data_IF_946761636843
#
_entry.id   IF_946761636843
#
_cell.length_a   1.000
_cell.length_b   1.000
_cell.length_c   1.000
_cell.angle_alpha   90.00
_cell.angle_beta   90.00
_cell.angle_gamma   90.00
#
_symmetry.space_group_name_H-M   'P 1'
#
loop_
_entity.id
_entity.type
_entity.pdbx_description
1 polymer ?
#
# COMPACT_ATOMS: atom_id res chain seq x y z
N UNK A 1 3.03 13.28 -10.49
CA UNK A 1 2.97 13.08 -8.90
C UNK A 1 3.04 11.59 -9.14
N UNK A 2 1.63 10.72 -9.66
CA UNK A 2 1.85 9.36 -10.10
C UNK A 2 2.92 8.86 -10.64
N UNK A 3 3.25 9.37 -11.89
CA UNK A 3 4.69 8.63 -12.29
C UNK A 3 6.27 8.78 -11.41
N UNK A 4 6.45 10.21 -10.98
CA UNK A 4 7.57 10.13 -10.26
C UNK A 4 7.21 8.89 -8.39
N UNK A 5 5.85 8.46 -8.31
CA UNK A 5 5.83 7.19 -7.55
C UNK A 5 6.50 5.64 -7.72
N UNK A 6 5.67 5.69 -9.60
CA UNK A 6 6.13 4.63 -10.76
C UNK A 6 8.15 4.13 -10.64
N UNK A 7 7.92 5.74 -10.72
CA UNK A 7 9.77 5.75 -10.69
C UNK A 7 10.69 5.59 -9.25
N UNK A 8 9.66 5.92 -8.40
CA UNK A 8 10.28 5.94 -7.33
C UNK A 8 10.42 4.59 -6.36
N UNK A 9 9.43 3.51 -6.90
CA UNK A 9 8.97 2.30 -6.98
C UNK A 9 8.64 1.32 -7.80
N UNK A 10 9.37 1.37 -9.01
CA UNK A 10 9.24 0.45 -10.30
C UNK A 10 8.62 -1.20 -10.05
N UNK A 11 9.25 -1.83 -9.02
CA UNK A 11 9.14 -3.15 -8.28
C UNK A 11 7.68 -3.19 -8.11
N UNK A 12 7.19 -1.97 -6.64
CA UNK A 12 6.15 -1.75 -6.04
C UNK A 12 5.20 -1.64 -6.20
N UNK A 13 5.28 -0.33 -7.27
CA UNK A 13 4.13 0.34 -7.70
C UNK A 13 3.91 0.13 -9.08
N UNK A 14 2.37 -0.37 -9.61
CA UNK A 14 1.77 -0.39 -10.96
C UNK A 14 0.94 0.55 -11.07
N UNK A 15 1.17 1.83 -12.10
CA UNK A 15 -0.11 2.57 -11.86
C UNK A 15 -1.16 1.74 -13.45
N UNK A 16 -2.22 2.21 -12.85
CA UNK A 16 -3.44 1.52 -13.66
C UNK A 16 -4.58 2.96 -13.91
N UNK A 17 -4.47 3.61 -14.91
CA UNK A 17 -5.63 4.48 -15.64
C UNK A 17 -6.84 4.12 -16.22
N UNK A 18 -7.87 4.43 -15.30
CA UNK A 18 -9.35 4.28 -15.78
C UNK A 18 -10.23 5.03 -16.06
N UNK A 19 -10.58 5.39 -17.28
CA UNK A 19 -11.54 6.66 -17.48
C UNK A 19 -12.63 6.56 -16.92
N UNK A 20 -13.25 7.80 -16.05
CA UNK A 20 -14.79 8.53 -15.67
C UNK A 20 -15.10 9.49 -16.03
N UNK A 21 -15.54 9.57 -17.26
CA UNK A 21 -15.58 10.98 -18.19
C UNK A 21 -17.17 12.06 -17.77
N UNK A 22 -17.98 11.00 -16.43
CA UNK A 22 -19.44 11.78 -16.25
C UNK A 22 -19.65 12.54 -17.48
N UNK A 23 -20.32 12.27 -18.17
CA UNK A 23 -20.50 12.94 -19.59
C UNK A 23 -22.54 13.70 -19.27
N UNK A 24 -22.32 13.40 -18.50
CA UNK A 24 -23.73 13.73 -17.47
C UNK A 24 -23.78 15.57 -17.23
N UNK A 25 -22.22 15.75 -17.04
CA UNK A 25 -21.74 17.06 -16.69
C UNK A 25 -20.65 17.79 -17.60
N UNK A 26 -20.02 16.96 -18.84
CA UNK A 26 -18.92 17.45 -19.91
C UNK A 26 -19.01 16.40 -20.71
N UNK A 27 -19.44 17.80 -22.12
CA UNK A 27 -20.10 17.21 -23.24
C UNK A 27 -18.48 16.61 -23.97
N UNK A 28 -17.32 16.85 -23.34
CA UNK A 28 -16.58 16.84 -24.40
C UNK A 28 -15.64 15.66 -23.68
N UNK A 29 -15.78 14.93 -22.25
CA UNK A 29 -15.61 14.15 -22.17
C UNK A 29 -15.30 12.64 -22.35
N UNK A 30 -16.33 12.09 -23.18
CA UNK A 30 -16.10 11.32 -23.22
C UNK A 30 -15.15 10.81 -24.81
N UNK A 31 -14.95 12.00 -25.80
CA UNK A 31 -14.41 11.89 -26.59
C UNK A 31 -13.10 12.52 -26.25
N UNK A 32 -12.29 13.49 -25.38
CA UNK A 32 -11.25 13.57 -24.83
C UNK A 32 -10.56 11.80 -24.71
N UNK A 33 -11.55 11.21 -23.72
CA UNK A 33 -10.89 9.93 -23.14
C UNK A 33 -10.95 9.08 -24.52
N UNK A 34 -11.38 8.67 -25.62
CA UNK A 34 -11.77 8.23 -26.38
C UNK A 34 -10.34 9.04 -27.58
N UNK A 35 -10.18 10.02 -27.54
CA UNK A 35 -8.44 10.39 -28.23
C UNK A 35 -7.34 9.82 -27.54
N UNK A 36 -7.66 9.89 -26.16
CA UNK A 36 -6.19 9.45 -25.69
C UNK A 36 -6.30 8.01 -25.62
N UNK A 37 -6.79 7.40 -25.85
CA UNK A 37 -7.12 5.43 -26.23
C UNK A 37 -6.51 5.23 -27.75
N UNK A 38 -7.00 6.29 -28.59
CA UNK A 38 -6.25 6.51 -29.64
C UNK A 38 -4.79 6.56 -30.09
N UNK A 39 -4.71 7.80 -29.00
CA UNK A 39 -3.27 8.04 -29.25
C UNK A 39 -2.75 7.09 -28.53
N UNK A 40 -2.95 6.22 -27.41
CA UNK A 40 -2.37 4.94 -26.98
C UNK A 40 -2.18 3.79 -27.53
N UNK A 41 -3.20 3.75 -28.87
CA UNK A 41 -2.91 2.62 -29.79
C UNK A 41 -1.70 2.88 -31.13
N UNK A 42 -1.33 4.23 -30.92
CA UNK A 42 0.00 4.81 -31.57
C UNK A 42 1.15 4.69 -30.55
N UNK A 43 0.84 4.93 -28.95
CA UNK A 43 2.16 4.44 -28.31
C UNK A 43 2.35 5.84 -27.58
N UNK A 44 2.05 6.94 -27.28
CA UNK A 44 1.71 8.18 -26.74
C UNK A 44 0.35 8.66 -26.16
N UNK A 45 0.03 7.35 -25.48
CA UNK A 45 -1.18 7.54 -24.29
C UNK A 45 -0.63 8.56 -23.32
N UNK A 46 0.17 8.70 -22.49
CA UNK A 46 0.50 9.42 -21.22
C UNK A 46 0.58 11.13 -21.35
N UNK A 47 1.70 10.95 -23.16
CA UNK A 47 2.31 12.31 -23.46
C UNK A 47 0.22 12.66 -23.95
N UNK A 48 -0.47 12.34 -24.53
CA UNK A 48 -1.55 13.03 -25.43
C UNK A 48 -2.36 13.38 -23.77
N UNK A 49 -2.38 12.18 -23.11
CA UNK A 49 -3.58 12.50 -21.76
C UNK A 49 -2.62 13.55 -20.91
N UNK A 50 -2.01 13.85 -20.78
CA UNK A 50 -1.15 15.00 -19.79
C UNK A 50 -1.10 16.59 -20.60
N UNK A 51 -0.95 16.23 -21.96
CA UNK A 51 -1.35 16.90 -22.96
C UNK A 51 -2.84 18.01 -22.79
N UNK A 52 -3.91 16.99 -22.58
CA UNK A 52 -5.16 17.46 -22.78
C UNK A 52 -5.73 18.23 -21.01
N UNK A 53 -4.82 17.71 -20.19
CA UNK A 53 -5.39 17.64 -19.17
C UNK A 53 -4.42 19.32 -18.65
N UNK A 54 -3.18 19.31 -19.28
CA UNK A 54 -2.64 20.54 -18.99
C UNK A 54 -3.43 21.87 -19.88
N UNK A 55 -4.50 21.69 -20.94
CA UNK A 55 -4.53 22.45 -21.88
C UNK A 55 -6.58 22.38 -22.05
N UNK A 56 -6.98 22.15 -20.86
CA UNK A 56 -8.13 21.83 -20.56
C UNK A 56 -9.41 22.53 -20.91
N UNK A 57 -9.03 23.77 -20.63
CA UNK A 57 -9.47 25.42 -21.05
C UNK A 57 -9.77 25.41 -22.78
N UNK A 58 -9.23 24.84 -23.23
CA UNK A 58 -9.06 25.03 -24.81
C UNK A 58 -9.81 25.17 -25.64
N UNK A 59 -10.03 23.16 -24.80
CA UNK A 59 -11.71 22.43 -25.63
C UNK A 59 -12.58 21.88 -24.82
N UNK A 60 -12.15 21.93 -23.25
CA UNK A 60 -13.99 21.51 -22.52
C UNK A 60 -14.41 21.87 -23.10
N UNK A 61 -15.10 23.58 -23.23
CA UNK A 61 -16.12 23.75 -23.52
C UNK A 61 -16.47 23.91 -25.13
N UNK A 62 -15.48 23.64 -26.42
CA UNK A 62 -16.09 23.57 -27.51
C UNK A 62 -17.48 23.11 -27.65
N UNK A 63 -17.75 23.47 -28.88
CA UNK A 63 -18.68 22.15 -29.63
C UNK A 63 -18.24 21.02 -30.25
N UNK A 64 -18.87 20.35 -30.39
CA UNK A 64 -18.33 18.79 -30.85
C UNK A 64 -17.33 18.96 -31.82
N UNK A 65 -17.52 19.47 -33.12
CA UNK A 65 -16.93 19.53 -34.19
C UNK A 65 -15.36 19.89 -34.19
N UNK A 66 -15.98 21.05 -33.14
CA UNK A 66 -14.07 21.95 -33.07
C UNK A 66 -13.23 21.32 -32.19
N UNK A 67 -13.88 20.47 -31.00
CA UNK A 67 -13.36 20.19 -29.92
C UNK A 67 -12.60 18.61 -31.15
N UNK A 68 -13.70 18.00 -31.97
CA UNK A 68 -12.94 17.10 -32.87
C UNK A 68 -11.90 17.52 -33.26
N UNK A 69 -11.81 18.54 -34.55
CA UNK A 69 -10.68 19.21 -34.65
C UNK A 69 -9.67 19.49 -33.92
N UNK A 70 -9.70 20.08 -32.53
CA UNK A 70 -8.68 20.09 -31.35
C UNK A 70 -7.83 19.09 -31.07
N UNK A 71 -8.69 17.51 -31.15
CA UNK A 71 -7.81 16.74 -30.78
C UNK A 71 -7.22 16.06 -31.62
N UNK A 72 -7.40 16.03 -32.85
CA UNK A 72 -7.00 15.70 -34.09
C UNK A 72 -5.31 16.88 -34.50
N UNK A 73 -5.30 18.24 -34.27
CA UNK A 73 -4.37 18.89 -34.25
C UNK A 73 -3.49 18.86 -32.99
N UNK A 74 -4.02 18.71 -32.06
CA UNK A 74 -3.38 17.94 -30.69
C UNK A 74 -2.52 16.77 -30.97
N UNK A 75 -3.16 15.75 -32.26
CA UNK A 75 -2.38 14.59 -32.30
C UNK A 75 -0.79 14.89 -33.19
N UNK A 76 -1.48 15.95 -34.84
CA UNK A 76 -0.53 16.33 -35.16
C UNK A 76 0.58 17.05 -34.08
N UNK A 77 0.31 17.99 -33.62
CA UNK A 77 1.49 18.39 -32.37
C UNK A 77 2.14 18.19 -32.01
N UNK A 78 1.99 16.87 -31.28
CA UNK A 78 2.77 15.47 -30.83
C UNK A 78 3.48 15.17 -31.54
N UNK A 79 3.17 15.12 -33.12
CA UNK A 79 3.85 13.84 -34.00
C UNK A 79 2.89 12.59 -33.94
N UNK A 80 1.96 12.78 -33.72
CA UNK A 80 1.15 11.64 -34.11
C UNK A 80 0.64 11.21 -35.46
N UNK A 81 -0.11 10.92 -35.93
CA UNK A 81 -0.78 10.50 -36.96
C UNK A 81 -2.69 11.34 -36.61
N UNK A 82 -2.87 12.44 -36.89
CA UNK A 82 -3.81 12.88 -36.44
C UNK A 82 -5.23 12.88 -37.93
N UNK A 83 -5.01 11.94 -38.81
CA UNK A 83 -6.15 11.53 -39.54
C UNK A 83 -6.29 10.39 -39.20
N UNK A 84 -5.18 8.99 -38.49
CA UNK A 84 -5.96 7.94 -37.62
C UNK A 84 -6.79 8.18 -36.53
N UNK A 85 -6.02 9.24 -36.10
CA UNK A 85 -6.79 9.59 -34.71
C UNK A 85 -8.29 10.15 -35.07
N UNK A 86 -8.45 10.46 -36.23
CA UNK A 86 -9.74 11.11 -36.26
C UNK A 86 -11.13 10.48 -36.86
N UNK A 87 -10.19 9.22 -37.45
CA UNK A 87 -10.61 8.31 -38.40
C UNK A 87 -11.31 7.50 -36.66
N UNK A 88 -10.20 7.11 -35.72
CA UNK A 88 -10.60 6.76 -34.91
C UNK A 88 -12.03 7.85 -33.65
N UNK A 89 -12.15 8.16 -33.96
CA UNK A 89 -12.90 9.02 -33.26
C UNK A 89 -14.29 9.26 -33.77
N UNK A 90 -14.35 9.53 -35.40
CA UNK A 90 -15.16 8.81 -36.22
C UNK A 90 -15.84 7.80 -36.16
N UNK A 91 -15.59 6.76 -35.94
CA UNK A 91 -16.16 5.32 -36.32
C UNK A 91 -16.12 4.78 -34.63
N UNK A 92 -16.04 6.19 -33.39
CA UNK A 92 -16.28 5.05 -32.41
C UNK A 92 -15.12 4.46 -31.60
N UNK A 93 -14.30 3.76 -32.52
CA UNK A 93 -13.12 2.73 -32.17
C UNK A 93 -13.48 2.59 -30.51
N UNK A 94 -12.76 3.50 -29.73
CA UNK A 94 -12.69 3.03 -28.49
C UNK A 94 -14.26 3.59 -27.31
N UNK A 95 -15.41 3.98 -27.86
CA UNK A 95 -16.03 4.20 -27.02
C UNK A 95 -17.04 3.35 -26.27
N UNK A 96 -17.35 2.06 -26.66
CA UNK A 96 -17.91 1.01 -26.00
C UNK A 96 -16.58 0.46 -24.84
N UNK A 97 -14.98 0.82 -25.14
CA UNK A 97 -14.20 0.74 -24.17
C UNK A 97 -14.43 1.89 -22.59
N UNK A 98 -14.06 2.88 -23.02
CA UNK A 98 -13.99 3.81 -22.48
C UNK A 98 -15.99 3.88 -21.12
N UNK A 99 -16.74 3.40 -22.11
CA UNK A 99 -18.43 3.35 -21.96
C UNK A 99 -18.36 1.92 -20.95
N UNK A 100 -17.93 1.29 -21.10
CA UNK A 100 -17.67 -0.30 -20.30
C UNK A 100 -16.26 0.00 -18.92
N UNK A 101 -15.49 0.74 -18.62
CA UNK A 101 -14.73 0.88 -17.75
C UNK A 101 -15.77 2.50 -16.83
N UNK A 102 -16.30 3.19 -17.47
CA UNK A 102 -17.07 3.45 -16.59
C UNK A 102 -18.32 2.87 -15.73
N UNK A 103 -18.70 2.42 -16.70
CA UNK A 103 -19.97 1.38 -15.85
C UNK A 103 -19.48 0.18 -15.26
N UNK A 104 -18.24 -0.37 -15.13
CA UNK A 104 -17.29 -1.31 -14.26
C UNK A 104 -17.04 0.25 -12.64
N UNK A 105 -16.68 0.99 -12.74
CA UNK A 105 -16.30 1.65 -11.91
C UNK A 105 -17.57 2.12 -10.91
N UNK A 106 -18.87 2.57 -11.49
CA UNK A 106 -20.01 2.68 -11.04
C UNK A 106 -20.08 1.55 -10.34
N UNK A 107 -20.28 0.39 -11.17
CA UNK A 107 -20.73 -1.11 -9.89
C UNK A 107 -19.95 -1.52 -9.02
N UNK A 108 -18.79 -0.84 -8.55
CA UNK A 108 -17.62 -1.11 -7.20
C UNK A 108 -18.11 0.11 -6.61
N UNK A 109 -18.94 0.63 -6.70
CA UNK A 109 -19.38 2.61 -6.04
C UNK A 109 -18.56 3.20 -5.93
N UNK A 110 -18.12 3.97 -7.26
CA UNK A 110 -17.17 5.06 -7.38
C UNK A 110 -18.44 6.08 -7.70
N UNK A 111 -17.97 6.95 -6.93
CA UNK A 111 -19.42 8.10 -7.46
C UNK A 111 -18.57 9.44 -8.17
N UNK A 112 -17.32 9.48 -8.44
CA UNK A 112 -16.94 10.50 -9.25
C UNK A 112 -15.23 10.61 -9.40
N UNK A 113 -14.53 12.07 -9.64
CA UNK A 113 -13.27 11.61 -10.37
C UNK A 113 -12.67 12.94 -9.32
N UNK A 114 -11.05 12.38 -8.73
CA UNK A 114 -10.80 11.75 -9.10
C UNK A 114 -11.12 10.50 -7.69
N UNK A 115 -10.74 9.83 -8.00
CA UNK A 115 -10.72 8.25 -7.43
C UNK A 115 -9.44 7.07 -6.99
N UNK A 116 -8.75 7.15 -6.09
CA UNK A 116 -7.68 6.09 -6.40
C UNK A 116 -7.95 4.78 -5.46
N UNK A 117 -7.65 3.56 -5.71
CA UNK A 117 -8.09 2.56 -5.49
C UNK A 117 -6.53 1.46 -5.37
N UNK A 118 -5.92 1.52 -3.82
CA UNK A 118 -4.86 1.02 -3.89
C UNK A 118 -4.82 -0.70 -3.02
N UNK A 119 -4.40 -1.81 -3.83
CA UNK A 119 -4.80 -3.09 -3.42
C UNK A 119 -6.29 -3.49 -3.22
N UNK A 120 -7.11 -2.68 -4.65
CA UNK A 120 -8.33 -3.05 -4.17
C UNK A 120 -9.26 -2.70 -2.91
N UNK A 121 -8.92 -1.46 -2.23
CA UNK A 121 -9.62 -0.68 -1.59
C UNK A 121 -9.52 0.71 -2.27
N UNK A 122 -10.74 1.11 -2.20
CA UNK A 122 -11.02 2.96 -1.83
C UNK A 122 -10.09 3.66 -1.21
N UNK A 123 -9.37 4.52 -1.74
CA UNK A 123 -8.47 5.44 -0.49
C UNK A 123 -9.18 6.97 -0.65
N UNK A 124 -9.95 7.29 0.38
CA UNK A 124 -10.57 8.89 0.60
C UNK A 124 -10.23 9.60 0.93
N UNK A 125 -10.36 10.91 -0.11
CA UNK A 125 -10.05 11.94 0.03
C UNK A 125 -8.56 12.30 0.43
N UNK A 126 -7.40 11.70 0.20
CA UNK A 126 -5.69 11.88 0.14
C UNK A 126 -5.38 13.09 -0.47
N UNK A 127 -4.72 13.81 0.28
CA UNK A 127 -4.14 14.76 -1.30
C UNK A 127 -3.15 13.70 -2.57
N UNK A 128 -3.57 14.75 -3.50
CA UNK A 128 -2.20 14.17 -4.62
C UNK A 128 -1.32 14.78 -4.57
N UNK A 129 -0.57 14.59 -3.21
CA UNK A 129 0.80 15.74 -3.29
C UNK A 129 1.95 14.18 -3.28
N UNK A 130 2.84 14.29 -3.52
CA UNK A 130 3.89 13.26 -3.90
C UNK A 130 4.00 12.72 -2.13
N UNK A 131 4.51 13.53 -1.37
CA UNK A 131 5.26 13.66 -0.04
C UNK A 131 4.10 12.54 0.28
N UNK A 132 2.69 12.35 0.36
CA UNK A 132 2.10 11.61 1.10
C UNK A 132 1.62 10.51 0.52
N UNK A 133 1.69 10.05 -0.54
CA UNK A 133 1.94 9.03 -1.52
C UNK A 133 2.91 7.60 -0.96
N UNK A 134 4.14 8.86 -1.13
CA UNK A 134 5.43 8.05 -0.91
C UNK A 134 5.82 7.61 0.48
N UNK A 135 5.05 8.05 1.55
CA UNK A 135 5.04 7.88 2.32
C UNK A 135 3.85 6.56 3.06
N UNK A 136 2.52 6.77 2.26
CA UNK A 136 1.47 5.66 1.82
C UNK A 136 2.29 4.06 1.42
N UNK A 137 2.96 4.22 0.29
CA UNK A 137 3.52 3.18 -0.09
C UNK A 137 5.28 2.86 0.92
N UNK A 138 5.47 3.10 0.91
CA UNK A 138 6.40 2.95 2.15
C UNK A 138 5.56 1.99 3.65
N UNK A 139 4.78 2.73 4.06
CA UNK A 139 4.01 1.68 4.87
C UNK A 139 3.64 0.44 4.39
N UNK A 140 3.17 0.49 3.45
CA UNK A 140 2.66 -0.39 2.32
C UNK A 140 3.89 -1.82 2.55
N UNK A 141 4.62 -1.45 1.66
CA UNK A 141 5.78 -2.27 1.86
C UNK A 141 6.56 -2.63 2.65
N UNK A 142 5.98 -1.59 3.50
CA UNK A 142 7.05 -2.47 5.31
C UNK A 142 6.23 -3.34 5.63
N UNK A 143 4.61 -3.37 5.52
CA UNK A 143 3.40 -4.11 6.00
C UNK A 143 3.72 -5.48 5.42
N UNK A 144 3.74 -5.38 4.16
CA UNK A 144 3.56 -6.25 3.09
C UNK A 144 4.98 -7.15 3.33
N UNK A 145 6.01 -6.77 3.86
CA UNK A 145 7.54 -7.41 3.79
C UNK A 145 7.24 -7.99 5.59
N UNK A 146 6.54 -7.39 6.92
CA UNK A 146 6.41 -8.11 7.84
C UNK A 146 5.43 -8.97 7.82
N UNK A 147 4.17 -8.69 6.95
CA UNK A 147 3.48 -10.22 6.73
C UNK A 147 4.26 -11.31 6.32
N UNK A 148 5.42 -11.34 5.16
CA UNK A 148 6.02 -12.39 4.44
C UNK A 148 6.95 -12.72 5.43
N UNK A 149 7.37 -11.86 6.28
CA UNK A 149 8.56 -12.35 7.22
C UNK A 149 7.76 -13.56 8.19
N UNK A 150 6.41 -13.25 8.76
CA UNK A 150 5.94 -13.75 9.39
C UNK A 150 4.79 -15.18 8.44
N UNK A 151 4.64 -15.18 7.76
CA UNK A 151 4.02 -15.92 6.76
C UNK A 151 5.00 -17.49 7.51
N UNK A 152 5.85 -17.72 7.33
CA UNK A 152 7.06 -18.55 7.26
C UNK A 152 6.98 -19.30 9.47
N UNK A 153 6.87 -18.08 10.01
CA UNK A 153 7.10 -17.92 11.36
C UNK A 153 6.35 -18.54 12.21
N UNK A 154 4.93 -17.97 11.84
CA UNK A 154 3.66 -18.08 12.87
C UNK A 154 3.62 -19.40 13.33
N UNK A 155 2.80 -19.85 14.24
CA UNK A 155 2.47 -21.19 15.10
C UNK A 155 0.79 -20.88 15.27
N UNK A 156 -0.06 -21.94 14.86
CA UNK A 156 -1.42 -21.65 14.90
C UNK A 156 -1.95 -21.63 16.02
N UNK A 157 -1.07 -22.48 17.09
CA UNK A 157 -1.53 -22.47 18.41
C UNK A 157 -0.75 -21.86 19.73
N UNK A 158 -0.93 -21.92 20.90
CA UNK A 158 0.00 -22.03 21.63
C UNK A 158 0.86 -22.69 22.00
N UNK A 159 1.98 -23.19 22.58
CA UNK A 159 2.57 -24.42 22.96
C UNK A 159 2.15 -25.13 23.89
N UNK A 160 2.44 -26.22 24.11
CA UNK A 160 1.76 -27.41 25.64
C UNK A 160 2.62 -26.94 27.12
N UNK A 161 2.21 -26.75 27.98
CA UNK A 161 2.75 -26.65 28.92
C UNK A 161 4.09 -27.68 29.54
N UNK A 162 5.17 -27.11 29.18
CA UNK A 162 6.41 -28.23 29.14
C UNK A 162 7.24 -27.83 30.33
N UNK A 163 7.50 -26.46 30.70
CA UNK A 163 8.35 -25.37 31.74
C UNK A 163 7.79 -26.35 32.92
N UNK A 164 9.28 -26.53 33.70
CA UNK A 164 8.65 -26.99 35.33
C UNK A 164 8.82 -25.04 36.31
N UNK A 165 7.72 -24.98 36.44
CA UNK A 165 6.95 -23.90 37.08
C UNK A 165 7.59 -23.88 38.38
N UNK A 166 8.30 -24.96 38.91
CA UNK A 166 9.08 -24.81 40.57
C UNK A 166 10.84 -24.84 39.72
N UNK A 167 10.73 -24.67 38.92
CA UNK A 167 12.20 -24.47 38.78
C UNK A 167 13.08 -22.35 38.29
N UNK A 168 14.00 -22.62 38.41
CA UNK A 168 14.50 -21.17 37.80
C UNK A 168 15.08 -21.06 36.67
N UNK A 169 14.80 -19.79 35.33
CA UNK A 169 14.95 -19.37 34.52
C UNK A 169 15.21 -18.43 34.24
N UNK A 170 16.15 -18.13 33.75
CA UNK A 170 16.68 -16.71 33.10
C UNK A 170 16.92 -16.75 31.92
N UNK A 171 16.87 -15.69 30.93
CA UNK A 171 17.07 -15.20 29.49
C UNK A 171 18.11 -14.55 29.21
N UNK A 172 18.87 -14.96 28.33
CA UNK A 172 20.04 -14.11 27.97
C UNK A 172 19.89 -13.35 26.43
N UNK A 173 19.83 -12.28 26.80
CA UNK A 173 19.76 -11.52 25.48
C UNK A 173 21.88 -10.68 24.79
N UNK A 174 21.56 -11.32 24.17
CA UNK A 174 23.01 -11.14 23.34
C UNK A 174 22.93 -9.73 22.65
N UNK A 175 23.60 -8.64 22.74
CA UNK A 175 23.86 -7.91 21.66
C UNK A 175 24.93 -7.94 20.73
N UNK A 176 24.56 -7.15 19.59
CA UNK A 176 25.42 -7.37 18.58
C UNK A 176 27.24 -6.72 19.06
N UNK A 177 27.41 -5.66 20.10
CA UNK A 177 28.69 -5.58 20.52
C UNK A 177 29.10 -6.57 21.47
N UNK A 178 28.56 -7.55 21.88
CA UNK A 178 29.17 -9.12 22.65
C UNK A 178 28.41 -8.70 24.03
N UNK A 179 27.88 -7.74 24.31
CA UNK A 179 27.01 -7.38 25.54
C UNK A 179 25.71 -8.22 25.93
N UNK A 180 25.97 -8.19 27.08
CA UNK A 180 24.45 -9.07 27.59
C UNK A 180 23.70 -8.91 28.83
N UNK A 181 22.12 -8.62 28.05
CA UNK A 181 21.21 -8.35 29.27
C UNK A 181 20.75 -9.64 29.42
N UNK A 182 20.89 -10.30 31.31
CA UNK A 182 20.13 -11.74 31.81
C UNK A 182 19.21 -11.00 32.85
N UNK A 183 17.95 -12.04 32.30
CA UNK A 183 16.33 -11.45 32.33
C UNK A 183 16.00 -12.62 33.39
N UNK A 184 15.60 -12.29 34.89
CA UNK A 184 15.02 -13.39 35.27
C UNK A 184 13.76 -14.06 34.72
N UNK A 185 13.16 -15.08 35.01
CA UNK A 185 11.87 -15.38 34.60
C UNK A 185 10.89 -15.98 35.74
N UNK A 186 10.01 -15.47 35.77
CA UNK A 186 9.12 -15.50 36.97
C UNK A 186 8.04 -17.22 37.15
N UNK A 187 8.56 -18.18 36.76
CA UNK A 187 7.36 -18.80 36.35
C UNK A 187 6.45 -19.52 37.45
N UNK A 188 6.55 -19.52 38.58
CA UNK A 188 5.55 -19.44 39.46
C UNK A 188 4.24 -18.53 39.44
N UNK A 189 4.89 -17.14 39.18
CA UNK A 189 3.46 -16.10 39.05
C UNK A 189 3.13 -15.63 37.75
N UNK A 190 3.91 -16.17 36.45
CA UNK A 190 3.00 -16.38 35.09
C UNK A 190 4.02 -17.92 34.09
N UNK A 191 3.42 -18.66 34.64
CA UNK A 191 3.19 -19.88 33.78
C UNK A 191 3.30 -20.24 32.55
N UNK A 192 1.91 -19.74 31.86
CA UNK A 192 1.99 -19.61 30.89
C UNK A 192 2.60 -18.83 29.85
N UNK A 193 3.17 -17.67 30.39
CA UNK A 193 4.07 -16.16 29.88
C UNK A 193 4.77 -16.47 29.69
N UNK A 194 6.06 -17.89 30.59
CA UNK A 194 7.28 -18.04 30.78
C UNK A 194 6.93 -19.17 29.80
N UNK A 195 6.17 -20.17 29.82
CA UNK A 195 6.25 -21.30 29.23
C UNK A 195 6.22 -20.84 27.75
N UNK A 196 5.56 -20.35 27.11
CA UNK A 196 5.58 -19.20 25.66
C UNK A 196 6.51 -18.69 25.26
N UNK A 197 7.36 -17.72 25.99
CA UNK A 197 8.51 -17.09 26.10
C UNK A 197 9.76 -18.16 25.96
N UNK A 198 9.66 -18.97 26.69
CA UNK A 198 10.88 -19.79 26.33
C UNK A 198 10.81 -20.86 25.10
N UNK A 199 9.95 -20.92 25.03
CA UNK A 199 9.57 -21.83 23.58
C UNK A 199 9.77 -21.07 22.32
N UNK A 200 9.16 -19.88 22.38
CA UNK A 200 9.75 -19.14 21.47
C UNK A 200 11.11 -18.59 20.99
N UNK A 201 12.24 -18.44 21.98
CA UNK A 201 13.39 -18.23 22.30
C UNK A 201 14.01 -19.63 22.00
N UNK A 202 13.76 -20.65 22.05
CA UNK A 202 14.44 -21.88 21.77
C UNK A 202 13.68 -22.58 20.33
N UNK A 203 12.44 -22.17 19.56
CA UNK A 203 12.77 -22.00 18.30
C UNK A 203 13.69 -21.01 17.24
N UNK A 204 14.43 -19.89 18.26
CA UNK A 204 14.56 -18.77 17.40
C UNK A 204 14.19 -17.76 16.92
N UNK A 205 12.80 -17.46 17.98
CA UNK A 205 11.70 -16.47 17.48
C UNK A 205 12.03 -15.08 17.48
N UNK A 206 13.75 -14.84 18.73
CA UNK A 206 14.00 -13.62 18.82
C UNK A 206 15.68 -13.57 18.28
N UNK A 207 15.90 -14.26 17.24
CA UNK A 207 16.96 -14.20 16.84
C UNK A 207 17.23 -12.96 15.84
N UNK A 208 18.70 -12.65 16.22
CA UNK A 208 18.69 -11.22 14.78
C UNK A 208 17.63 -9.94 15.05
N UNK A 209 16.66 -9.77 15.89
CA UNK A 209 15.66 -8.98 15.73
C UNK A 209 16.53 -7.64 16.29
N UNK A 210 15.67 -6.86 16.00
CA UNK A 210 16.39 -5.42 16.69
C UNK A 210 15.26 -4.47 17.90
N UNK A 211 15.69 -3.50 18.68
CA UNK A 211 14.65 -2.75 19.51
C UNK A 211 14.54 -1.68 18.37
N UNK A 212 13.17 -2.08 18.38
CA UNK A 212 12.38 -1.07 17.40
C UNK A 212 11.94 0.18 18.29
N UNK A 213 12.12 0.03 19.45
CA UNK A 213 11.75 1.61 20.09
C UNK A 213 12.81 1.56 21.67
N UNK A 214 13.40 2.43 21.36
CA UNK A 214 14.41 2.81 22.87
C UNK A 214 14.12 4.32 23.15
N UNK A 215 13.79 4.45 24.38
CA UNK A 215 13.34 5.90 24.67
C UNK A 215 14.36 5.63 26.38
N UNK A 216 14.87 6.50 26.17
CA UNK A 216 15.44 7.12 27.67
C UNK A 216 15.06 7.33 28.63
N UNK A 217 15.21 6.58 29.80
CA UNK A 217 14.62 6.37 31.57
C UNK A 217 12.92 5.78 30.70
N UNK A 218 12.45 4.82 30.27
CA UNK A 218 11.31 4.61 29.93
C UNK A 218 11.18 3.40 29.48
N UNK A 219 11.68 2.97 28.49
CA UNK A 219 11.09 1.79 27.71
C UNK A 219 12.36 1.26 26.32
N UNK A 220 12.66 -0.14 26.42
CA UNK A 220 13.25 -0.48 25.22
C UNK A 220 12.23 -1.33 24.80
N UNK A 221 11.88 -1.72 23.50
CA UNK A 221 10.89 -2.71 23.49
C UNK A 221 11.60 -4.01 21.99
N UNK A 222 11.48 -4.65 22.08
CA UNK A 222 12.26 -5.75 21.07
C UNK A 222 10.85 -6.78 21.19
N UNK A 223 11.41 -8.01 20.56
CA UNK A 223 10.60 -9.22 20.60
C UNK A 223 9.76 -9.63 19.18
N UNK A 224 9.60 -8.39 18.20
CA UNK A 224 9.11 -8.73 17.10
C UNK A 224 9.56 -8.96 15.85
N UNK A 225 9.29 -10.17 15.41
CA UNK A 225 10.90 -10.32 14.03
C UNK A 225 10.45 -9.26 13.34
N UNK A 226 9.42 -8.53 12.82
CA UNK A 226 8.73 -7.51 11.69
C UNK A 226 9.50 -6.60 12.36
N UNK A 227 10.51 -6.13 13.42
CA UNK A 227 10.59 -4.61 13.80
C UNK A 227 9.79 -3.69 13.84
N UNK A 228 8.18 -3.67 13.36
CA UNK A 228 7.09 -2.57 13.69
C UNK A 228 6.42 -2.80 14.58
N UNK A 229 6.54 -3.72 15.78
CA UNK A 229 6.34 -3.52 17.16
C UNK A 229 4.87 -4.23 16.99
N UNK A 230 4.24 -4.58 15.93
CA UNK A 230 2.89 -4.99 15.57
C UNK A 230 2.67 -6.79 14.97
N UNK A 231 3.84 -7.39 14.98
CA UNK A 231 3.85 -8.79 15.09
C UNK A 231 4.05 -9.38 16.07
N UNK A 232 3.73 -10.89 16.04
CA UNK A 232 3.33 -12.15 16.50
C UNK A 232 3.23 -13.38 16.56
N UNK A 233 3.81 -14.32 17.67
CA UNK A 233 3.60 -16.14 17.19
C UNK A 233 2.73 -15.90 16.46
N UNK A 234 1.13 -15.78 16.26
CA UNK A 234 0.08 -16.65 15.25
C UNK A 234 -0.67 -16.40 15.91
N UNK A 235 -0.78 -16.33 17.89
CA UNK A 235 -1.45 -17.02 18.62
C UNK A 235 -1.85 -15.88 19.54
N UNK A 236 -2.52 -15.21 20.58
CA UNK A 236 -2.64 -15.10 21.68
C UNK A 236 -2.49 -16.18 23.02
N UNK A 237 -2.13 -15.35 24.59
CA UNK A 237 -2.19 -16.14 25.48
C UNK A 237 -3.09 -15.35 26.16
N UNK A 238 -3.10 -16.08 27.61
CA UNK A 238 -4.17 -15.34 28.77
C UNK A 238 -3.05 -14.01 29.64
N UNK A 239 -3.46 -13.10 30.09
CA UNK A 239 -2.46 -12.30 30.74
C UNK A 239 -2.95 -13.16 32.40
N UNK A 240 -1.33 -13.12 32.77
CA UNK A 240 -1.19 -13.62 33.80
C UNK A 240 -0.88 -12.59 35.27
N UNK A 241 -1.49 -12.31 36.37
CA UNK A 241 -1.16 -11.07 37.37
C UNK A 241 -1.02 -11.81 38.53
N UNK A 242 0.16 -11.73 39.40
CA UNK A 242 0.30 -11.37 40.70
C UNK A 242 0.53 -10.53 41.21
N UNK A 243 -0.48 -10.07 42.39
CA UNK A 243 -1.00 -9.10 42.77
C UNK A 243 0.56 -8.71 43.99
N UNK A 244 0.84 -9.47 44.11
CA UNK A 244 2.12 -9.23 45.36
C UNK A 244 3.94 -8.98 44.29
N UNK A 245 3.59 -9.22 43.24
CA UNK A 245 4.41 -8.18 41.75
C UNK A 245 4.27 -6.68 41.71
N UNK A 246 5.08 -6.25 41.48
CA UNK A 246 5.07 -4.68 41.05
C UNK A 246 6.38 -4.33 40.27
N UNK A 247 5.99 -3.26 39.48
CA UNK A 247 7.50 -2.30 39.12
C UNK A 247 7.66 -1.25 39.85
N UNK A 248 9.06 -0.99 40.24
CA UNK A 248 9.63 0.08 41.10
C UNK A 248 9.23 1.83 40.30
N UNK A 249 8.93 1.72 38.80
CA UNK A 249 8.49 2.80 38.98
C UNK A 249 9.94 4.29 38.67
#
# INVERSE_FOLDING_TARGET
MLERLVDAYPEQVQLVYRHFPLNSIHANAQKSAEAAEAAGAQGAFWEYHDALFARQQEWSSLDADAAHDYFVALADELGLDGEALGDDLNNDTFADYVTAVEAESIAIGLGGTPSVIVDGFLIPNVPFEFEVWDNYVQQRVAIIEAEAILADIQYDAPPPMTIDAEASYTATILLENGEEIVIELLPKSAPETVNNFVFLAEEGWFDGIMFHRVIPGFMAQTGDPTGLGIGGPGYTINDEFDPELSHDG
#
